data_IF_997451653088
#
_entry.id   IF_997451653088
#
_cell.length_a   1.000
_cell.length_b   1.000
_cell.length_c   1.000
_cell.angle_alpha   90.00
_cell.angle_beta   90.00
_cell.angle_gamma   90.00
#
_symmetry.space_group_name_H-M   'P 1'
#
loop_
_entity.id
_entity.type
_entity.pdbx_description
1 polymer ?
#
# COMPACT_ATOMS: atom_id res chain seq x y z
N UNK A 1 -26.02 -4.15 30.86
CA UNK A 1 -25.13 -6.06 31.30
C UNK A 1 -23.71 -6.22 31.11
N UNK A 2 -23.14 -5.77 31.62
CA UNK A 2 -21.78 -6.16 31.57
C UNK A 2 -21.82 -7.63 31.36
N UNK A 3 -21.00 -8.42 30.23
CA UNK A 3 -20.97 -9.42 29.78
C UNK A 3 -20.05 -10.17 30.81
N UNK A 4 -20.44 -11.30 31.95
CA UNK A 4 -19.08 -11.45 32.79
C UNK A 4 -17.95 -12.47 31.59
N UNK A 5 -16.88 -11.69 31.39
CA UNK A 5 -16.21 -12.14 30.43
C UNK A 5 -15.69 -13.32 31.07
N UNK A 6 -15.57 -14.71 31.11
CA UNK A 6 -14.44 -15.78 31.93
C UNK A 6 -13.45 -15.18 32.08
N UNK A 7 -12.54 -15.20 33.33
CA UNK A 7 -11.39 -14.98 33.65
C UNK A 7 -10.43 -16.24 33.60
N UNK A 8 -9.29 -16.73 33.42
CA UNK A 8 -8.50 -17.36 33.76
C UNK A 8 -8.87 -17.59 35.28
N UNK A 9 -8.90 -16.75 36.26
CA UNK A 9 -9.50 -17.23 37.85
C UNK A 9 -10.25 -18.16 37.88
N UNK A 10 -11.52 -17.91 37.30
CA UNK A 10 -12.72 -18.50 37.15
C UNK A 10 -12.13 -19.93 36.79
N UNK A 11 -11.87 -20.21 35.82
CA UNK A 11 -11.69 -21.79 35.06
C UNK A 11 -10.55 -22.61 36.31
N UNK A 12 -9.52 -21.70 36.79
CA UNK A 12 -8.79 -22.15 37.97
C UNK A 12 -9.41 -22.36 39.32
N UNK A 13 -10.65 -21.72 39.39
CA UNK A 13 -11.69 -22.18 40.85
C UNK A 13 -12.01 -23.00 40.27
N UNK A 14 -12.88 -23.27 39.08
CA UNK A 14 -13.45 -24.15 38.54
C UNK A 14 -12.54 -26.18 38.36
N UNK A 15 -11.77 -25.64 38.23
CA UNK A 15 -10.69 -26.90 38.24
C UNK A 15 -9.97 -27.21 39.46
N UNK A 16 -9.72 -26.02 40.65
CA UNK A 16 -9.13 -26.79 41.90
C UNK A 16 -7.69 -26.72 41.60
N UNK A 17 -7.08 -25.53 40.42
CA UNK A 17 -5.64 -25.73 40.23
C UNK A 17 -5.49 -24.12 40.75
N UNK A 18 -4.32 -23.51 40.58
CA UNK A 18 -3.21 -22.53 40.13
C UNK A 18 -3.86 -22.02 39.00
N UNK A 19 -4.11 -20.36 39.15
CA UNK A 19 -3.97 -19.55 37.83
C UNK A 19 -3.10 -19.87 36.44
N UNK A 20 -1.98 -20.62 37.30
CA UNK A 20 -0.59 -20.26 36.66
C UNK A 20 -0.21 -21.23 36.02
N UNK A 21 -1.17 -22.44 36.44
CA UNK A 21 -1.78 -23.64 35.62
C UNK A 21 -2.03 -23.78 34.87
N UNK A 22 -3.24 -22.94 34.78
CA UNK A 22 -3.90 -22.63 33.70
C UNK A 22 -3.43 -21.72 32.43
N UNK A 23 -2.66 -20.58 32.86
CA UNK A 23 -1.83 -19.83 31.91
C UNK A 23 -0.88 -20.67 31.19
N UNK A 24 0.00 -21.54 31.80
CA UNK A 24 0.97 -22.33 31.32
C UNK A 24 0.08 -22.87 30.46
N UNK A 25 -1.05 -23.90 30.88
CA UNK A 25 -1.66 -24.63 29.50
C UNK A 25 -2.15 -23.89 28.36
N UNK A 26 -2.82 -22.35 28.75
CA UNK A 26 -3.29 -21.83 27.33
C UNK A 26 -1.70 -21.22 26.11
N UNK A 27 -0.56 -21.29 27.02
CA UNK A 27 0.27 -21.06 26.43
C UNK A 27 1.22 -22.14 26.01
N UNK A 28 0.72 -23.52 26.26
CA UNK A 28 1.75 -24.33 25.60
C UNK A 28 3.04 -24.66 26.60
N UNK A 29 3.17 -24.02 27.63
CA UNK A 29 3.84 -24.83 28.51
C UNK A 29 3.61 -25.80 29.28
N UNK A 30 2.98 -27.12 28.88
CA UNK A 30 2.94 -28.29 29.36
C UNK A 30 4.23 -29.03 30.21
N UNK A 31 5.64 -28.61 29.52
CA UNK A 31 6.74 -29.70 30.58
C UNK A 31 6.70 -30.19 32.08
N UNK A 32 5.90 -29.28 32.67
CA UNK A 32 5.61 -29.64 33.91
C UNK A 32 4.32 -30.06 34.48
N UNK A 33 3.26 -30.35 33.94
CA UNK A 33 2.05 -30.31 33.90
C UNK A 33 1.39 -32.07 33.13
N UNK A 34 0.94 -32.51 34.04
CA UNK A 34 0.27 -33.93 34.02
C UNK A 34 -0.75 -34.01 32.52
N UNK A 35 -0.82 -34.79 31.45
CA UNK A 35 -1.28 -34.81 30.19
C UNK A 35 -3.32 -34.99 31.19
N UNK A 36 -3.48 -35.58 32.33
CA UNK A 36 -4.52 -35.41 32.76
C UNK A 36 -5.23 -33.90 33.14
N UNK A 37 -4.04 -33.13 33.05
CA UNK A 37 -4.22 -31.97 33.76
C UNK A 37 -4.41 -30.33 32.87
N UNK A 38 -3.67 -31.18 31.43
CA UNK A 38 -3.55 -30.13 30.33
C UNK A 38 -5.00 -30.54 30.16
N UNK A 39 -5.81 -32.01 29.41
CA UNK A 39 -6.57 -31.90 28.59
C UNK A 39 -8.24 -31.65 29.76
N UNK A 40 -7.93 -31.56 30.87
CA UNK A 40 -9.22 -31.10 31.78
C UNK A 40 -9.64 -29.60 32.03
N UNK A 41 -8.07 -28.95 31.37
CA UNK A 41 -7.76 -27.42 31.10
C UNK A 41 -8.39 -26.85 29.80
N UNK A 42 -8.08 -27.71 28.88
CA UNK A 42 -8.02 -27.57 27.76
C UNK A 42 -10.37 -27.65 27.27
N UNK A 43 -10.68 -28.99 27.87
CA UNK A 43 -12.32 -29.10 27.98
C UNK A 43 -12.96 -28.00 28.48
N UNK A 44 -12.53 -27.63 29.83
CA UNK A 44 -12.73 -26.39 30.81
C UNK A 44 -13.09 -25.28 29.56
N UNK A 45 -11.70 -24.84 28.98
CA UNK A 45 -11.96 -23.45 28.16
C UNK A 45 -12.71 -23.40 26.89
N UNK A 46 -12.85 -24.90 26.51
CA UNK A 46 -13.86 -24.83 25.27
C UNK A 46 -15.26 -24.51 25.92
N UNK A 47 -15.33 -25.56 26.81
CA UNK A 47 -16.76 -25.57 27.31
C UNK A 47 -17.33 -23.80 27.88
N UNK A 48 -16.51 -23.44 28.18
CA UNK A 48 -16.69 -22.20 29.21
C UNK A 48 -16.39 -20.90 27.88
N UNK A 49 -15.70 -21.16 26.45
CA UNK A 49 -16.07 -20.27 25.65
C UNK A 49 -14.85 -19.13 26.02
N UNK A 50 -13.46 -19.50 26.21
CA UNK A 50 -12.39 -18.69 26.95
C UNK A 50 -12.17 -18.62 25.64
N UNK A 51 -11.80 -17.47 25.95
CA UNK A 51 -10.59 -16.32 24.85
C UNK A 51 -9.74 -15.63 25.49
N UNK A 52 -8.48 -16.26 25.06
CA UNK A 52 -7.52 -15.66 25.74
C UNK A 52 -7.56 -13.94 25.57
N UNK A 53 -7.21 -13.23 27.01
CA UNK A 53 -7.26 -11.90 27.01
C UNK A 53 -5.81 -11.28 26.23
N UNK A 54 -5.76 -10.39 24.57
CA UNK A 54 -4.38 -10.19 24.46
C UNK A 54 -3.69 -8.97 25.39
N UNK A 55 -4.30 -8.55 25.80
CA UNK A 55 -3.27 -7.91 26.93
C UNK A 55 -2.95 -8.25 28.27
N UNK A 56 -3.16 -9.68 28.58
CA UNK A 56 -2.36 -10.24 29.38
C UNK A 56 -1.08 -11.43 28.66
N UNK A 57 -1.18 -11.40 27.18
CA UNK A 57 -0.53 -12.33 26.33
C UNK A 57 0.57 -10.95 26.16
N UNK A 58 -0.11 -9.50 25.81
CA UNK A 58 1.36 -8.98 25.63
C UNK A 58 2.27 -8.90 26.89
N UNK A 59 2.10 -8.60 27.72
CA UNK A 59 2.48 -8.51 29.42
C UNK A 59 3.42 -9.70 29.07
N UNK A 60 3.42 -10.69 29.11
CA UNK A 60 3.39 -11.76 29.56
C UNK A 60 4.84 -11.78 28.53
N UNK A 61 4.84 -11.56 27.21
CA UNK A 61 5.70 -12.35 26.40
C UNK A 61 6.52 -11.11 26.29
N UNK A 62 6.35 -9.53 26.05
CA UNK A 62 7.09 -8.45 24.75
C UNK A 62 7.06 -8.59 23.80
N UNK A 63 6.12 -9.21 23.13
CA UNK A 63 5.61 -9.68 22.22
C UNK A 63 4.35 -9.51 21.78
N UNK A 64 3.52 -8.31 20.89
CA UNK A 64 2.69 -7.87 20.80
C UNK A 64 1.90 -8.46 19.34
N UNK A 65 2.38 -9.02 18.36
CA UNK A 65 1.83 -9.54 17.36
C UNK A 65 1.61 -8.66 16.33
N UNK A 66 1.70 -7.46 16.48
CA UNK A 66 0.47 -6.08 16.03
C UNK A 66 1.81 -5.65 15.29
N UNK A 67 1.04 -4.93 13.87
CA UNK A 67 2.52 -4.23 13.38
C UNK A 67 1.13 -3.24 12.86
N UNK A 68 1.94 -1.75 13.45
CA UNK A 68 1.14 -1.05 12.60
C UNK A 68 1.29 -1.05 11.12
N UNK A 69 0.36 -0.23 10.68
CA UNK A 69 0.53 0.29 9.21
C UNK A 69 -0.37 2.26 9.42
N UNK A 70 0.86 2.88 9.06
CA UNK A 70 0.51 4.18 9.17
C UNK A 70 0.34 4.66 7.45
N UNK A 71 -0.35 5.71 7.41
CA UNK A 71 -0.89 6.62 5.86
C UNK A 71 -0.55 7.84 6.45
N UNK A 72 0.11 8.54 5.26
CA UNK A 72 0.01 9.94 5.64
C UNK A 72 -1.15 10.49 4.88
N UNK A 73 -2.73 10.86 5.88
CA UNK A 73 -3.37 11.63 5.29
C UNK A 73 -3.51 12.98 4.16
N UNK A 74 -2.56 12.82 3.61
CA UNK A 74 -2.28 13.98 2.66
C UNK A 74 -3.74 14.51 1.84
N UNK A 75 -3.49 15.33 1.72
CA UNK A 75 -4.51 16.79 1.47
C UNK A 75 -5.43 16.10 -0.02
N UNK A 76 -4.65 15.80 -0.71
CA UNK A 76 -5.43 15.20 -2.07
C UNK A 76 -6.16 14.28 -1.59
N UNK A 77 -6.20 13.16 -0.79
CA UNK A 77 -6.97 12.12 -0.09
C UNK A 77 -8.30 13.19 0.58
N UNK A 78 -8.60 14.42 0.87
CA UNK A 78 -9.88 14.77 1.69
C UNK A 78 -10.30 13.93 2.46
N UNK A 79 -9.59 13.36 3.53
CA UNK A 79 -9.73 12.60 4.53
C UNK A 79 -10.30 11.29 4.03
N UNK A 80 -9.85 10.65 3.00
CA UNK A 80 -10.45 9.74 2.59
C UNK A 80 -9.23 8.61 2.10
N UNK A 81 -7.89 8.95 2.46
CA UNK A 81 -7.15 7.80 1.63
C UNK A 81 -6.83 6.58 1.99
N UNK A 82 -7.93 5.90 2.58
CA UNK A 82 -8.51 4.35 2.66
C UNK A 82 -9.44 4.38 1.44
N UNK A 83 -10.15 4.76 0.83
CA UNK A 83 -10.86 4.64 -0.51
C UNK A 83 -9.32 4.87 -1.72
N UNK A 84 -8.90 4.99 -1.47
CA UNK A 84 -7.56 4.96 -2.77
C UNK A 84 -7.43 3.72 -3.03
N UNK A 85 -7.12 3.54 -4.20
CA UNK A 85 -6.85 2.05 -5.01
C UNK A 85 -5.79 1.16 -5.01
N UNK A 86 -4.32 2.46 -4.45
CA UNK A 86 -3.06 1.40 -3.81
C UNK A 86 -2.86 1.60 -2.98
N UNK A 87 -3.72 2.04 -1.84
CA UNK A 87 -3.89 1.72 -0.82
C UNK A 87 -4.63 0.45 -0.07
N UNK A 88 -5.72 0.64 -0.13
CA UNK A 88 -6.88 -0.75 -0.54
C UNK A 88 -5.99 -1.78 -0.65
N UNK A 89 -5.23 -1.75 -1.90
CA UNK A 89 -4.94 -3.31 -2.29
C UNK A 89 -3.55 -3.42 -1.35
N UNK A 90 -2.62 -2.47 -1.20
CA UNK A 90 -1.67 -2.51 -0.28
C UNK A 90 -2.15 -3.32 1.22
N UNK A 91 -3.01 -2.60 2.00
CA UNK A 91 -3.65 -2.95 2.95
C UNK A 91 -4.56 -4.67 2.77
N UNK A 92 -4.94 -4.91 1.86
CA UNK A 92 -5.60 -6.12 1.71
C UNK A 92 -4.28 -7.22 1.74
N UNK A 93 -3.48 -6.85 1.05
CA UNK A 93 -2.12 -7.58 0.52
C UNK A 93 -1.21 -7.92 2.28
N UNK A 94 -1.36 -6.72 2.57
CA UNK A 94 -0.68 -6.86 4.35
C UNK A 94 -1.75 -7.57 5.16
N UNK A 95 -2.77 -7.68 4.98
CA UNK A 95 -3.72 -8.75 5.69
C UNK A 95 -3.56 -9.51 5.52
N UNK A 96 -3.53 -10.37 4.67
CA UNK A 96 -3.27 -11.45 4.25
C UNK A 96 -2.05 -12.25 4.81
N UNK A 97 -1.26 -11.15 4.11
CA UNK A 97 0.23 -11.82 4.84
C UNK A 97 0.27 -11.70 6.27
N UNK A 98 0.05 -10.75 6.91
CA UNK A 98 0.09 -10.85 8.22
C UNK A 98 -0.70 -11.68 9.42
N UNK A 99 -1.96 -12.43 8.77
CA UNK A 99 -2.89 -13.30 8.73
C UNK A 99 -1.80 -14.58 8.88
N UNK A 100 -1.60 -14.87 7.74
CA UNK A 100 -0.57 -16.19 7.96
C UNK A 100 0.47 -15.97 8.66
N UNK A 101 0.99 -15.20 9.08
CA UNK A 101 2.21 -14.83 9.80
C UNK A 101 1.50 -14.89 11.90
N UNK A 102 0.28 -14.99 11.69
CA UNK A 102 -0.46 -14.46 12.73
C UNK A 102 0.34 -13.36 13.94
N UNK A 103 0.02 -12.61 13.02
CA UNK A 103 -0.02 -10.83 13.13
C UNK A 103 -1.10 -10.37 12.93
N UNK A 104 -1.28 -9.60 13.85
CA UNK A 104 -2.56 -8.65 13.95
C UNK A 104 -2.16 -6.97 13.51
N UNK A 105 -2.80 -6.60 11.85
CA UNK A 105 -2.82 -5.16 11.91
C UNK A 105 -3.42 -4.50 12.37
N UNK A 106 -2.96 -2.62 12.65
CA UNK A 106 -3.56 -1.94 13.35
C UNK A 106 -3.33 -0.75 12.46
N UNK A 107 -4.07 -0.33 12.22
CA UNK A 107 -4.22 0.56 11.02
C UNK A 107 -4.17 2.27 10.99
N UNK A 108 -3.34 2.99 11.13
CA UNK A 108 -3.82 4.56 11.64
C UNK A 108 -3.36 5.62 10.45
N UNK A 109 -4.05 6.53 9.52
CA UNK A 109 -3.84 7.91 9.14
C UNK A 109 -3.88 8.90 9.84
N UNK A 110 -2.55 9.28 9.80
CA UNK A 110 -2.15 11.00 10.14
C UNK A 110 -1.33 11.71 9.31
N UNK A 111 -1.17 12.94 9.36
CA UNK A 111 -0.80 13.82 8.23
C UNK A 111 0.33 14.46 9.36
N UNK A 112 0.29 14.10 10.87
CA UNK A 112 1.74 14.25 11.81
C UNK A 112 2.53 13.16 12.10
N UNK A 113 3.15 13.37 11.96
CA UNK A 113 4.44 12.30 11.85
C UNK A 113 5.00 12.26 13.66
N UNK A 114 4.46 12.75 14.21
CA UNK A 114 4.73 13.00 15.56
C UNK A 114 4.01 11.98 16.45
N UNK A 115 2.71 11.30 15.94
CA UNK A 115 1.95 10.60 16.49
C UNK A 115 2.37 9.53 16.46
N UNK A 116 3.24 9.10 15.31
CA UNK A 116 3.76 7.44 14.82
C UNK A 116 4.51 7.07 16.56
N UNK A 117 5.46 7.49 16.98
CA UNK A 117 6.25 7.00 17.96
C UNK A 117 4.92 6.81 19.60
N UNK A 118 4.17 7.34 19.33
CA UNK A 118 3.34 7.40 20.61
C UNK A 118 2.32 6.37 20.30
N UNK A 119 1.60 6.17 19.02
CA UNK A 119 0.80 5.15 18.66
C UNK A 119 1.77 3.67 18.70
N UNK A 120 3.00 3.65 18.21
CA UNK A 120 3.74 2.45 18.08
C UNK A 120 3.98 1.71 19.72
N UNK A 121 4.35 2.79 20.73
CA UNK A 121 4.68 2.51 21.61
C UNK A 121 3.16 2.21 22.83
N UNK A 122 2.10 2.74 22.58
CA UNK A 122 1.04 2.35 23.17
C UNK A 122 0.87 1.09 23.06
N UNK A 123 1.06 0.65 22.15
CA UNK A 123 0.71 -1.04 21.80
C UNK A 123 1.35 -2.18 22.06
N UNK A 124 2.95 -1.47 21.77
CA UNK A 124 3.78 -2.59 22.12
C UNK A 124 4.46 -2.72 20.93
N UNK A 125 3.95 -2.02 19.42
CA UNK A 125 3.87 -2.58 18.05
C UNK A 125 5.55 -3.81 17.88
N UNK A 126 5.21 -4.63 17.36
CA UNK A 126 6.91 -5.82 16.80
C UNK A 126 7.07 -4.72 15.50
N UNK A 127 6.70 -3.82 14.77
CA UNK A 127 6.78 -3.03 13.59
C UNK A 127 5.94 -2.16 12.93
N UNK A 128 6.44 -1.33 12.24
CA UNK A 128 5.70 -0.76 11.25
C UNK A 128 6.00 -0.06 9.90
N UNK A 129 4.83 0.06 9.25
CA UNK A 129 5.14 0.05 7.68
C UNK A 129 3.91 1.23 7.02
N UNK A 130 5.00 2.23 6.78
CA UNK A 130 4.74 3.66 6.46
C UNK A 130 4.52 3.94 4.87
N UNK A 131 3.47 4.69 4.73
CA UNK A 131 2.64 5.26 3.24
C UNK A 131 2.91 6.53 3.28
N UNK A 132 3.55 7.11 2.29
CA UNK A 132 2.81 8.59 1.42
C UNK A 132 3.63 9.80 2.58
N UNK A 133 5.08 9.77 3.36
CA UNK A 133 5.09 10.74 3.95
C UNK A 133 6.49 10.97 3.44
N UNK A 134 7.32 12.65 3.34
CA UNK A 134 8.49 12.74 2.95
C UNK A 134 9.65 12.20 3.47
N UNK A 135 10.53 12.59 3.03
CA UNK A 135 11.90 11.97 3.35
C UNK A 135 12.14 12.60 4.52
N UNK A 136 12.59 14.02 5.02
CA UNK A 136 12.20 14.61 6.41
C UNK A 136 11.50 14.09 7.63
N UNK A 137 10.42 13.93 7.42
CA UNK A 137 9.67 12.65 8.29
C UNK A 137 10.42 11.26 8.85
N UNK A 138 10.78 10.47 7.86
CA UNK A 138 11.33 9.42 8.42
C UNK A 138 12.37 9.40 9.20
N UNK A 139 13.68 10.32 8.71
CA UNK A 139 14.79 10.85 9.20
C UNK A 139 14.01 11.31 10.93
N UNK A 140 13.17 12.11 11.52
CA UNK A 140 12.14 12.86 12.35
C UNK A 140 12.16 11.32 13.12
N UNK A 141 11.16 10.80 12.21
CA UNK A 141 10.51 9.37 13.27
C UNK A 141 12.13 8.56 13.51
N UNK A 142 12.97 7.87 12.59
CA UNK A 142 14.19 7.34 13.02
C UNK A 142 14.80 7.92 14.58
N UNK A 143 15.04 8.99 14.72
CA UNK A 143 15.43 10.15 15.51
C UNK A 143 14.71 9.64 17.08
N UNK A 144 13.44 9.25 16.72
CA UNK A 144 12.47 9.16 18.02
C UNK A 144 12.13 7.58 18.17
N UNK A 145 12.07 6.95 17.36
CA UNK A 145 12.05 5.30 18.34
C UNK A 145 12.93 4.97 17.19
N UNK A 146 12.96 3.44 17.96
CA UNK A 146 14.04 2.41 18.05
C UNK A 146 13.02 1.38 17.01
N UNK A 147 12.09 1.49 17.35
CA UNK A 147 11.30 -0.14 16.38
C UNK A 147 11.71 -0.14 14.91
N UNK A 148 11.32 -0.91 14.26
CA UNK A 148 11.94 -1.08 13.36
C UNK A 148 10.86 -0.71 12.16
N UNK A 149 10.82 0.19 11.40
CA UNK A 149 10.03 -0.41 10.03
C UNK A 149 10.22 -0.20 8.51
N UNK A 150 9.61 -0.35 8.03
CA UNK A 150 9.45 -0.48 6.55
C UNK A 150 8.90 0.51 5.73
N UNK A 151 9.50 1.52 4.95
CA UNK A 151 8.57 2.52 3.86
C UNK A 151 8.51 2.08 2.85
N UNK A 152 7.23 2.40 2.60
CA UNK A 152 6.48 2.58 0.99
C UNK A 152 7.10 3.52 0.14
N UNK A 153 7.78 3.18 -1.23
CA UNK A 153 8.58 4.46 -1.83
C UNK A 153 8.74 5.55 -1.24
N UNK A 154 10.19 5.48 -0.02
CA UNK A 154 10.84 6.37 0.48
C UNK A 154 11.91 6.93 -0.35
N UNK A 155 12.26 8.30 -0.18
CA UNK A 155 12.70 9.29 -0.78
C UNK A 155 14.18 9.47 0.20
N UNK A 156 14.86 8.92 0.91
CA UNK A 156 16.02 8.88 2.05
C UNK A 156 17.16 7.90 1.96
N UNK A 157 18.05 8.88 2.48
CA UNK A 157 19.44 8.01 2.75
C UNK A 157 19.12 6.93 3.49
N UNK A 158 19.91 5.91 3.48
CA UNK A 158 20.06 4.94 4.15
C UNK A 158 20.67 4.54 5.27
N UNK A 159 19.63 4.26 6.78
CA UNK A 159 19.36 4.04 8.11
C UNK A 159 19.60 2.86 8.67
N UNK A 160 20.17 2.56 9.71
CA UNK A 160 19.87 1.15 10.40
C UNK A 160 17.91 1.03 10.88
N UNK A 161 17.44 -0.33 10.90
CA UNK A 161 16.44 -0.61 10.90
C UNK A 161 15.25 0.10 10.43
N UNK A 162 15.87 1.05 9.26
CA UNK A 162 14.33 1.21 8.59
C UNK A 162 15.10 0.51 7.11
N UNK A 163 13.90 -0.17 6.06
CA UNK A 163 13.68 -0.16 4.66
C UNK A 163 13.01 0.20 3.85
N UNK A 164 13.83 0.61 2.81
CA UNK A 164 12.95 1.40 1.62
C UNK A 164 12.75 0.22 0.36
N UNK A 165 11.18 0.25 1.10
CA UNK A 165 10.25 -0.60 -0.10
C UNK A 165 9.58 0.00 -1.12
N UNK A 166 10.51 -0.10 -2.31
CA UNK A 166 9.83 0.05 -3.51
C UNK A 166 9.90 -0.40 -4.90
N UNK A 167 9.41 0.04 -6.25
CA UNK A 167 9.14 -0.91 -7.30
C UNK A 167 9.80 0.24 -8.17
N UNK A 168 9.56 -0.44 -9.40
CA UNK A 168 10.76 0.31 -10.40
C UNK A 168 9.58 1.26 -11.10
N UNK A 169 9.40 2.41 -10.55
CA UNK A 169 8.55 3.72 -10.80
C UNK A 169 9.07 4.00 -12.02
N UNK A 170 11.08 4.19 -12.67
CA UNK A 170 11.17 4.55 -13.67
C UNK A 170 11.12 3.16 -14.76
N UNK A 171 11.53 2.31 -14.34
CA UNK A 171 11.14 0.74 -15.42
C UNK A 171 9.48 0.60 -15.88
N UNK A 172 8.55 0.93 -15.05
CA UNK A 172 7.54 0.92 -15.35
C UNK A 172 7.04 2.33 -16.02
N UNK A 173 7.59 3.40 -15.72
CA UNK A 173 7.09 4.56 -16.96
C UNK A 173 7.80 4.28 -18.19
N UNK A 174 9.04 3.61 -18.55
CA UNK A 174 9.27 3.50 -19.58
C UNK A 174 9.59 2.09 -20.38
N UNK A 175 8.40 1.19 -19.40
CA UNK A 175 7.32 0.26 -20.73
C UNK A 175 6.22 0.72 -21.02
N UNK A 176 5.96 1.45 -20.28
CA UNK A 176 4.37 2.30 -20.51
C UNK A 176 5.24 3.54 -21.99
N UNK A 177 6.15 4.11 -22.21
CA UNK A 177 6.79 4.99 -23.09
C UNK A 177 6.86 4.42 -24.15
N UNK A 178 7.49 3.21 -23.71
CA UNK A 178 7.79 1.89 -25.07
C UNK A 178 6.61 1.77 -25.89
N UNK A 179 5.92 1.08 -25.11
CA UNK A 179 4.55 0.30 -25.57
C UNK A 179 3.40 1.48 -26.27
N UNK A 180 3.50 2.66 -26.13
CA UNK A 180 3.17 3.84 -26.49
C UNK A 180 3.68 4.11 -27.72
N UNK A 181 4.86 4.04 -28.13
CA UNK A 181 5.98 4.29 -29.11
C UNK A 181 5.64 3.12 -30.00
N UNK A 182 5.68 1.47 -29.67
CA UNK A 182 5.13 0.68 -30.59
C UNK A 182 3.70 0.80 -31.00
N UNK A 183 3.08 1.52 -30.32
CA UNK A 183 1.38 1.28 -31.01
C UNK A 183 1.54 2.45 -32.08
N UNK A 184 2.59 3.31 -32.16
CA UNK A 184 2.79 4.21 -33.55
C UNK A 184 2.43 5.89 -32.73
N UNK A 185 2.40 5.91 -31.40
CA UNK A 185 1.98 7.35 -31.24
C UNK A 185 3.43 7.92 -31.05
N UNK A 186 3.20 9.17 -31.67
CA UNK A 186 4.24 10.86 -31.54
C UNK A 186 4.21 11.71 -30.31
N UNK A 187 2.55 12.08 -30.15
CA UNK A 187 2.86 12.95 -29.14
C UNK A 187 1.81 12.33 -28.01
N UNK A 188 2.24 12.82 -26.71
CA UNK A 188 1.60 11.99 -25.79
C UNK A 188 1.36 13.43 -24.79
N UNK A 189 0.25 12.73 -24.03
CA UNK A 189 0.31 13.61 -22.62
C UNK A 189 0.47 13.55 -21.48
N UNK A 190 1.39 13.66 -20.50
CA UNK A 190 1.29 13.18 -18.96
C UNK A 190 1.05 13.75 -18.25
N UNK A 191 0.45 13.07 -17.17
CA UNK A 191 -0.77 13.60 -15.84
C UNK A 191 0.00 13.41 -14.44
N UNK A 192 0.24 14.27 -13.73
CA UNK A 192 0.68 14.16 -12.25
C UNK A 192 0.15 15.27 -11.51
N UNK A 193 -0.04 15.44 -10.40
CA UNK A 193 -0.21 15.69 -9.49
C UNK A 193 0.65 17.01 -8.78
N UNK A 194 1.87 16.42 -9.19
CA UNK A 194 3.46 16.79 -8.78
C UNK A 194 4.66 16.46 -10.20
N UNK A 195 5.43 17.41 -9.67
CA UNK A 195 6.59 16.37 -10.47
C UNK A 195 8.15 16.23 -9.64
N UNK A 196 7.55 15.14 -8.75
CA UNK A 196 8.42 14.60 -7.72
C UNK A 196 8.37 13.32 -7.31
N UNK A 197 9.50 13.13 -6.75
CA UNK A 197 9.77 11.37 -6.23
C UNK A 197 9.02 10.70 -7.08
N UNK A 198 8.29 10.05 -6.92
CA UNK A 198 7.58 8.42 -7.78
C UNK A 198 7.31 8.86 -8.79
N UNK A 199 5.80 10.15 -8.88
CA UNK A 199 5.38 10.64 -10.48
C UNK A 199 7.14 11.15 -11.22
N UNK A 200 7.67 11.72 -10.89
CA UNK A 200 9.10 12.22 -11.71
C UNK A 200 9.34 11.05 -12.42
N UNK A 201 9.69 9.90 -11.18
CA UNK A 201 10.44 8.73 -11.92
C UNK A 201 9.54 8.10 -13.07
N UNK A 202 8.38 8.19 -13.00
CA UNK A 202 7.33 7.26 -14.20
C UNK A 202 7.26 8.29 -15.23
N UNK A 203 7.45 9.29 -15.19
CA UNK A 203 7.24 10.62 -16.34
C UNK A 203 8.41 10.66 -17.09
N UNK A 204 9.56 10.46 -16.24
CA UNK A 204 11.15 10.68 -16.57
C UNK A 204 11.74 9.09 -17.40
N UNK A 205 11.09 8.15 -17.05
CA UNK A 205 11.01 6.45 -17.76
C UNK A 205 10.08 6.62 -18.95
N UNK A 206 8.76 7.36 -19.03
CA UNK A 206 7.97 7.20 -20.19
C UNK A 206 8.52 8.01 -21.11
N UNK A 207 9.14 9.34 -21.12
CA UNK A 207 9.83 10.25 -21.92
C UNK A 207 11.06 9.69 -22.34
N UNK A 208 11.92 8.75 -22.09
CA UNK A 208 13.38 8.41 -22.28
C UNK A 208 12.92 7.16 -23.05
N UNK A 209 11.45 6.24 -22.74
CA UNK A 209 11.28 5.40 -24.12
C UNK A 209 10.43 5.91 -24.92
N UNK A 210 10.00 6.71 -24.74
CA UNK A 210 9.06 7.43 -26.50
C UNK A 210 9.48 8.46 -27.11
N UNK A 211 10.82 8.93 -26.68
CA UNK A 211 11.61 9.09 -27.47
C UNK A 211 11.51 8.64 -28.80
N UNK A 212 11.61 9.47 -30.41
CA UNK A 212 11.72 11.12 -30.24
C UNK A 212 10.28 11.23 -30.47
N UNK A 213 9.57 10.83 -30.24
CA UNK A 213 8.02 11.10 -29.73
C UNK A 213 7.93 12.52 -28.42
N UNK A 214 7.18 13.24 -28.58
CA UNK A 214 7.10 14.68 -27.89
C UNK A 214 5.73 14.16 -26.44
N UNK A 215 6.09 14.37 -25.34
CA UNK A 215 5.50 13.79 -24.41
C UNK A 215 5.94 15.62 -23.57
N UNK A 216 3.90 16.28 -23.49
CA UNK A 216 4.01 17.13 -22.72
C UNK A 216 3.58 17.07 -21.40
N UNK A 217 4.01 17.36 -20.53
CA UNK A 217 3.36 17.36 -18.81
C UNK A 217 2.52 18.26 -18.30
N UNK A 218 1.53 17.73 -18.20
CA UNK A 218 0.46 18.82 -16.99
C UNK A 218 0.80 18.34 -15.34
N UNK A 219 0.31 19.58 -14.87
CA UNK A 219 0.39 19.64 -13.36
C UNK A 219 -1.09 19.65 -13.51
N UNK A 220 -1.01 18.84 -12.97
CA UNK A 220 -3.28 18.60 -12.26
C UNK A 220 -3.43 19.46 -11.07
N UNK A 221 -4.54 19.70 -10.54
CA UNK A 221 -4.95 20.19 -9.50
C UNK A 221 -4.64 18.55 -8.62
N UNK A 222 -4.37 18.75 -7.29
CA UNK A 222 -4.65 17.61 -6.69
C UNK A 222 -5.87 17.08 -6.05
N UNK A 223 -6.89 18.28 -5.80
CA UNK A 223 -8.15 17.98 -5.44
C UNK A 223 -9.27 17.82 -6.62
N UNK A 224 -10.18 16.59 -6.48
CA UNK A 224 -11.19 16.40 -6.82
C UNK A 224 -11.99 17.41 -8.01
N UNK A 225 -12.44 18.35 -7.29
CA UNK A 225 -13.29 18.93 -7.72
C UNK A 225 -12.74 20.12 -8.33
N UNK A 226 -11.45 20.96 -8.25
CA UNK A 226 -10.51 21.49 -8.52
C UNK A 226 -9.84 20.78 -10.30
N UNK A 227 -9.64 19.70 -10.35
CA UNK A 227 -9.30 19.06 -11.43
C UNK A 227 -10.22 18.95 -12.39
N UNK A 228 -11.84 18.60 -12.00
CA UNK A 228 -12.64 18.80 -12.91
C UNK A 228 -12.94 20.30 -13.44
N UNK A 229 -12.41 21.38 -12.83
CA UNK A 229 -12.83 22.68 -13.53
C UNK A 229 -11.71 22.89 -14.35
N UNK A 230 -10.42 22.59 -13.89
CA UNK A 230 -9.10 22.57 -14.68
C UNK A 230 -9.09 21.72 -15.89
N UNK A 231 -9.64 20.58 -16.04
CA UNK A 231 -10.08 19.77 -17.04
C UNK A 231 -11.06 20.64 -17.86
N UNK A 232 -12.06 20.88 -17.66
CA UNK A 232 -13.08 22.05 -18.45
C UNK A 232 -12.62 23.23 -18.87
N UNK A 233 -11.78 24.16 -18.39
CA UNK A 233 -10.70 24.84 -18.84
C UNK A 233 -9.80 24.87 -19.94
N UNK A 234 -8.99 23.92 -19.81
CA UNK A 234 -7.97 23.22 -20.40
C UNK A 234 -8.27 22.16 -22.13
N UNK A 235 -9.53 21.91 -21.74
CA UNK A 235 -10.31 20.51 -22.54
C UNK A 235 -9.84 21.35 -24.20
N UNK A 236 -10.38 22.33 -24.48
CA UNK A 236 -9.84 23.16 -26.22
C UNK A 236 -8.30 23.43 -26.23
N UNK A 237 -7.42 23.43 -25.20
CA UNK A 237 -5.93 22.59 -24.84
C UNK A 237 -5.49 21.44 -25.59
N UNK A 238 -6.53 20.98 -25.02
CA UNK A 238 -5.84 19.46 -25.00
C UNK A 238 -6.38 19.19 -26.52
N UNK A 239 -7.26 19.25 -26.84
CA UNK A 239 -8.08 18.83 -28.30
C UNK A 239 -6.75 19.77 -29.47
N UNK A 240 -6.20 20.68 -28.96
CA UNK A 240 -5.04 21.44 -30.07
C UNK A 240 -3.80 21.13 -30.22
N UNK A 241 -3.36 20.08 -28.91
CA UNK A 241 -1.92 19.38 -28.59
C UNK A 241 -2.18 18.14 -29.43
N UNK A 242 -3.32 17.70 -30.31
CA UNK A 242 -3.07 16.39 -31.11
C UNK A 242 -2.18 15.24 -30.44
N UNK A 243 -2.60 14.96 -28.85
CA UNK A 243 -1.73 14.22 -27.92
C UNK A 243 -2.95 12.93 -28.72
N UNK A 244 -2.32 11.44 -28.98
CA UNK A 244 -3.03 10.82 -29.35
C UNK A 244 -3.07 9.42 -28.18
N UNK A 245 -2.41 9.63 -27.34
CA UNK A 245 -2.04 9.19 -25.67
C UNK A 245 -1.69 10.06 -25.01
N UNK A 246 -2.67 9.45 -23.45
CA UNK A 246 -2.44 9.62 -22.24
C UNK A 246 -1.68 9.16 -21.67
N UNK A 247 -0.21 9.44 -20.74
CA UNK A 247 -0.44 8.78 -19.69
C UNK A 247 0.02 9.60 -18.41
N UNK A 248 -1.00 8.73 -17.14
CA UNK A 248 -1.33 9.16 -15.98
C UNK A 248 -0.63 8.14 -14.92
N UNK A 249 0.28 9.32 -13.98
CA UNK A 249 1.04 8.61 -13.30
C UNK A 249 0.53 7.99 -12.08
N UNK A 250 -0.95 7.50 -12.25
CA UNK A 250 -1.52 6.33 -11.77
C UNK A 250 -2.96 6.39 -11.91
N UNK A 251 -3.29 5.17 -11.65
CA UNK A 251 -4.83 4.87 -12.61
C UNK A 251 -6.14 6.10 -11.79
N UNK A 252 -5.54 6.28 -10.74
CA UNK A 252 -7.03 7.29 -10.15
C UNK A 252 -6.29 8.30 -10.75
N UNK A 253 -5.49 8.74 -11.60
CA UNK A 253 -5.30 9.94 -12.33
C UNK A 253 -5.95 9.78 -13.62
N UNK A 254 -5.90 8.55 -14.44
CA UNK A 254 -6.03 7.79 -15.49
C UNK A 254 -7.48 7.90 -15.58
N UNK A 255 -8.26 7.04 -14.33
CA UNK A 255 -9.66 6.70 -14.52
C UNK A 255 -10.36 8.06 -14.42
N UNK A 256 -9.92 9.42 -13.74
CA UNK A 256 -10.41 10.91 -13.74
C UNK A 256 -10.58 11.36 -14.88
N UNK A 257 -9.68 11.29 -15.64
CA UNK A 257 -9.39 12.13 -16.34
C UNK A 257 -10.17 11.34 -17.74
N UNK A 258 -9.70 10.02 -18.05
CA UNK A 258 -11.01 8.98 -18.98
C UNK A 258 -12.10 9.24 -18.49
N UNK A 259 -12.93 9.29 -17.65
CA UNK A 259 -14.23 9.74 -17.53
C UNK A 259 -14.52 11.15 -17.79
N UNK A 260 -13.86 12.21 -17.56
CA UNK A 260 -14.02 13.39 -17.96
C UNK A 260 -14.07 13.58 -19.41
N UNK A 261 -13.15 12.98 -19.75
CA UNK A 261 -12.88 12.86 -21.83
C UNK A 261 -14.27 12.14 -22.39
N UNK A 262 -15.11 11.29 -21.73
CA UNK A 262 -16.36 10.68 -22.34
C UNK A 262 -17.55 11.63 -21.92
N UNK A 263 -17.19 12.02 -20.99
CA UNK A 263 -18.59 13.53 -20.71
C UNK A 263 -18.59 14.21 -21.91
N UNK A 264 -17.46 14.46 -22.54
CA UNK A 264 -17.01 15.65 -23.41
C UNK A 264 -17.07 14.65 -24.94
N UNK A 265 -17.79 13.30 -25.09
CA UNK A 265 -18.05 12.83 -26.49
C UNK A 265 -16.61 12.16 -27.15
N UNK A 266 -15.51 12.45 -25.98
CA UNK A 266 -14.14 11.51 -26.26
C UNK A 266 -13.79 10.12 -26.55
N UNK A 267 -14.24 9.31 -27.40
CA UNK A 267 -13.83 7.74 -27.57
C UNK A 267 -12.67 7.46 -27.30
N UNK A 268 -12.58 6.34 -26.43
CA UNK A 268 -11.33 5.79 -25.72
C UNK A 268 -11.49 3.83 -26.50
N UNK A 269 -10.57 3.52 -26.94
CA UNK A 269 -9.11 4.42 -27.13
C UNK A 269 -9.21 4.84 -28.71
N UNK A 270 -10.86 5.29 -29.41
CA UNK A 270 -10.23 5.98 -30.72
C UNK A 270 -10.09 6.76 -31.29
N UNK A 271 -10.32 8.27 -30.37
CA UNK A 271 -9.96 9.16 -30.72
C UNK A 271 -8.34 9.73 -29.32
N UNK A 272 -8.45 9.03 -28.21
CA UNK A 272 -7.35 8.91 -27.53
C UNK A 272 -7.02 7.74 -26.68
N UNK A 273 -6.07 7.50 -26.71
CA UNK A 273 -5.58 5.87 -25.83
C UNK A 273 -5.01 7.08 -24.47
N UNK A 274 -5.22 5.62 -23.30
CA UNK A 274 -5.09 5.84 -21.89
C UNK A 274 -3.95 5.09 -21.42
N UNK A 275 -3.20 5.04 -20.52
CA UNK A 275 -2.51 4.19 -19.93
C UNK A 275 -2.66 4.65 -18.69
N UNK A 276 -2.31 4.13 -17.22
CA UNK A 276 -2.59 4.57 -16.12
C UNK A 276 -0.45 3.33 -15.63
N UNK A 277 -1.00 3.71 -13.93
CA UNK A 277 -0.13 2.63 -13.12
C UNK A 277 -0.60 2.62 -12.12
N UNK A 278 -0.75 0.92 -11.55
CA UNK A 278 -0.69 0.76 -10.07
C UNK A 278 -1.77 -0.73 -10.73
N UNK A 279 -2.22 -1.04 -11.49
CA UNK A 279 -3.35 -2.14 -11.64
C UNK A 279 -4.36 -2.05 -10.48
N UNK A 280 -5.08 -1.22 -10.45
CA UNK A 280 -6.27 -1.17 -9.21
C UNK A 280 -7.58 -1.89 -9.74
N UNK A 281 -8.56 -2.79 -8.82
CA UNK A 281 -9.84 -2.88 -9.06
C UNK A 281 -10.28 -2.34 -9.92
N UNK A 282 -10.33 -0.51 -9.81
CA UNK A 282 -10.70 0.12 -10.65
C UNK A 282 -10.46 0.22 -12.78
N UNK A 283 -9.56 -0.10 -12.64
CA UNK A 283 -8.49 -0.03 -13.78
C UNK A 283 -8.97 -1.31 -14.62
N UNK A 284 -9.53 -2.62 -13.62
CA UNK A 284 -9.73 -3.41 -14.34
C UNK A 284 -11.24 -3.49 -14.83
N UNK A 285 -11.82 -2.91 -14.12
CA UNK A 285 -13.92 -2.84 -14.01
C UNK A 285 -14.04 -1.24 -14.92
N UNK A 286 -13.26 -0.48 -15.67
CA UNK A 286 -13.72 0.26 -16.25
C UNK A 286 -14.06 0.21 -17.83
N UNK A 287 -14.52 0.95 -18.31
CA UNK A 287 -15.12 1.19 -20.18
C UNK A 287 -14.61 1.97 -20.68
N UNK A 288 -13.79 1.87 -21.20
CA UNK A 288 -12.99 0.53 -21.68
C UNK A 288 -12.14 0.13 -20.60
N UNK A 289 -11.58 -0.96 -19.85
CA UNK A 289 -10.94 -1.52 -19.24
C UNK A 289 -9.01 -0.77 -19.42
N UNK A 290 -8.86 -0.52 -18.49
CA UNK A 290 -7.44 0.37 -18.22
C UNK A 290 -6.20 -0.20 -18.94
N UNK A 291 -5.36 -0.08 -19.91
CA UNK A 291 -3.94 -0.10 -19.96
C UNK A 291 -2.97 0.27 -18.69
N UNK A 292 -2.35 -0.53 -18.11
CA UNK A 292 -1.74 -0.03 -16.59
C UNK A 292 -0.64 -0.45 -16.51
N UNK A 293 0.27 -0.10 -15.49
CA UNK A 293 1.19 -0.54 -14.94
C UNK A 293 1.32 -0.92 -13.40
N UNK A 294 1.11 -2.59 -13.65
CA UNK A 294 1.07 -3.67 -12.16
C UNK A 294 2.29 -3.77 -11.93
N UNK A 295 1.84 -3.08 -10.66
CA UNK A 295 2.49 -3.63 -9.17
C UNK A 295 2.30 -4.83 -8.17
N UNK A 296 2.58 -5.95 -7.75
CA UNK A 296 2.52 -6.89 -7.04
C UNK A 296 2.46 -6.78 -5.58
N UNK A 297 1.07 -5.82 -5.29
CA UNK A 297 0.66 -5.79 -3.65
C UNK A 297 1.01 -6.85 -2.95
N UNK A 298 0.98 -8.18 -3.14
CA UNK A 298 0.75 -9.44 -2.37
C UNK A 298 2.73 -10.05 -2.27
N UNK A 299 3.34 -9.77 -3.08
CA UNK A 299 5.23 -9.68 -3.15
C UNK A 299 5.82 -8.78 -2.25
N UNK A 300 4.83 -7.60 -2.58
CA UNK A 300 5.35 -6.18 -1.82
C UNK A 300 5.12 -6.71 0.26
N UNK A 301 4.02 -6.68 0.15
CA UNK A 301 3.43 -7.15 1.72
C UNK A 301 4.18 -8.35 1.99
N UNK A 302 4.61 -9.27 1.73
CA UNK A 302 5.43 -10.22 1.81
C UNK A 302 7.26 -10.05 2.17
N UNK A 303 7.25 -9.65 1.27
CA UNK A 303 8.80 -8.51 1.69
C UNK A 303 8.92 -7.77 2.77
N UNK A 304 7.69 -6.42 2.84
CA UNK A 304 7.34 -6.13 4.11
C UNK A 304 7.63 -6.94 5.56
N UNK A 305 6.95 -8.01 5.93
CA UNK A 305 6.76 -8.91 6.80
C UNK A 305 7.86 -9.05 6.98
N UNK A 306 8.35 -9.96 5.60
CA UNK A 306 9.94 -10.88 6.02
C UNK A 306 11.12 -9.95 6.63
N UNK A 307 11.10 -8.44 6.00
CA UNK A 307 11.99 -7.33 6.56
C UNK A 307 11.76 -7.06 7.82
N UNK A 308 10.79 -7.14 8.26
CA UNK A 308 10.33 -6.67 9.60
C UNK A 308 10.68 -7.63 11.16
N UNK A 309 10.72 -8.97 10.41
CA UNK A 309 10.81 -10.05 11.31
C UNK A 309 12.42 -10.40 11.15
N UNK A 310 13.16 -10.16 10.46
CA UNK A 310 14.41 -10.08 10.16
C UNK A 310 15.16 -8.72 10.96
N UNK A 311 14.58 -7.87 10.75
CA UNK A 311 15.35 -7.08 11.51
C UNK A 311 14.71 -6.83 13.00
N UNK A 312 13.59 -7.12 13.43
CA UNK A 312 13.22 -7.56 14.81
C UNK A 312 14.27 -8.88 15.67
N UNK A 313 14.72 -10.37 14.75
CA UNK A 313 15.46 -11.28 14.83
C UNK A 313 16.74 -10.49 14.68
N UNK A 314 17.40 -9.56 14.52
CA UNK A 314 18.49 -8.92 14.56
C UNK A 314 19.34 -9.53 13.61
N UNK A 315 18.80 -10.03 12.76
CA UNK A 315 19.30 -10.22 10.95
C UNK A 315 19.28 -8.95 10.18
N UNK A 316 20.51 -8.37 9.08
CA UNK A 316 20.54 -8.33 8.47
C UNK A 316 19.35 -7.95 7.68
N UNK A 317 19.08 -6.32 6.98
CA UNK A 317 18.01 -6.99 5.62
C UNK A 317 18.81 -5.61 4.63
N UNK A 318 18.38 -5.83 3.63
CA UNK A 318 19.11 -4.78 2.76
C UNK A 318 18.05 -3.57 2.56
N UNK A 319 18.99 -2.64 2.51
CA UNK A 319 18.39 -1.13 3.31
C UNK A 319 17.40 -0.50 2.36
N UNK A 320 17.63 -1.05 0.67
CA UNK A 320 16.90 -0.61 -0.06
C UNK A 320 16.14 -1.88 -1.11
N UNK A 321 15.15 -2.49 -1.13
CA UNK A 321 14.91 -3.27 -2.35
C UNK A 321 13.58 -2.65 -3.13
N UNK A 322 14.43 -2.96 -4.33
CA UNK A 322 13.25 -2.62 -5.85
C UNK A 322 12.73 -3.72 -6.41
N UNK A 323 11.42 -3.65 -5.91
CA UNK A 323 10.44 -4.96 -6.92
C UNK A 323 9.98 -4.54 -8.09
N UNK A 324 10.25 -5.37 -9.10
CA UNK A 324 9.79 -5.00 -10.44
C UNK A 324 8.36 -4.74 -10.81
N UNK A 325 8.02 -4.07 -12.11
CA UNK A 325 6.57 -3.85 -12.26
C UNK A 325 6.68 -4.54 -13.70
N UNK A 326 4.85 -4.44 -14.08
CA UNK A 326 5.01 -5.23 -15.46
C UNK A 326 3.95 -4.02 -16.27
N UNK A 327 3.93 -3.90 -17.60
CA UNK A 327 2.82 -3.24 -18.35
C UNK A 327 1.99 -4.18 -18.61
N UNK A 328 0.15 -4.10 -18.09
CA UNK A 328 -0.65 -4.97 -18.65
C UNK A 328 -1.24 -4.17 -20.20
N UNK A 329 -1.15 -4.36 -21.09
CA UNK A 329 -2.23 -4.03 -21.64
C UNK A 329 -3.81 -4.33 -22.19
N UNK A 330 -4.57 -3.22 -22.18
CA UNK A 330 -5.95 -3.45 -22.20
C UNK A 330 -6.56 -2.49 -23.20
N UNK A 331 -7.85 -2.60 -22.84
CA UNK A 331 -9.01 -1.83 -23.76
C UNK A 331 -9.00 -0.28 -23.92
N UNK A 332 -8.29 -0.04 -23.20
CA UNK A 332 -8.02 1.66 -23.59
C UNK A 332 -6.97 2.06 -24.37
N UNK A 333 -6.80 1.05 -25.13
CA UNK A 333 -5.18 1.38 -26.03
C UNK A 333 -5.12 0.24 -27.05
N UNK A 334 -4.97 0.42 -28.39
CA UNK A 334 -5.15 -0.38 -29.47
C UNK A 334 -4.20 -0.42 -30.21
N UNK A 335 -3.29 -1.20 -31.23
CA UNK A 335 -2.56 -0.36 -32.36
C UNK A 335 -2.93 0.18 -33.24
N UNK A 336 -2.56 1.61 -33.22
CA UNK A 336 -3.12 2.73 -34.66
C UNK A 336 -3.12 2.05 -35.89
N UNK A 337 -3.87 2.45 -36.49
CA UNK A 337 -4.09 1.94 -38.36
C UNK A 337 -3.10 2.37 -38.69
N UNK A 338 -2.36 1.42 -39.45
CA UNK A 338 -1.50 1.73 -40.29
C UNK A 338 -2.22 3.04 -41.36
N UNK A 339 -2.05 4.28 -41.47
CA UNK A 339 -2.45 4.98 -42.66
C UNK A 339 -0.82 4.58 -43.54
N UNK A 340 -1.29 3.82 -44.65
CA UNK A 340 -0.65 4.26 -45.71
C UNK A 340 -0.73 5.30 -46.17
N UNK A 341 0.33 6.13 -46.29
CA UNK A 341 0.61 7.43 -46.78
C UNK A 341 0.54 7.37 -48.81
#
# INVERSE_FOLDING_TARGET
MEQNRVRIADIAEALGISTATVSNVIHGKTAKISDATVKRVEQELEKTGYIPNMAGILLARNNSRIIGVVMNDHVKYEGRVLEDGFVMSSLNALSREANEKGYFLMIKTTADIREIPVFASMWNMDGLILMGFCEADYEALRSQTRISFVVYDGYFAACSKVVNLTIGHYDGGYQAGQYARELGHTKALCLADNDLCMDKERMDGFRAAFAPGKALFWQIPALQKERSAYYAEHFRRFLNLHSTVVFAASDFYALDFMRFLQTKGVRIPDDVQIIGFDDTAASRESVPTLTTVHQDAAQRAKTALACLEAMRSGKECEAQIVLPVTLIPRESTRKMPCWTL
#
